data_IF_837996130422
#
_entry.id   IF_837996130422
#
_cell.length_a   1.000
_cell.length_b   1.000
_cell.length_c   1.000
_cell.angle_alpha   90.00
_cell.angle_beta   90.00
_cell.angle_gamma   90.00
#
_symmetry.space_group_name_H-M   'P 1'
#
loop_
_entity.id
_entity.type
_entity.pdbx_description
1 polymer ?
#
# COMPACT_ATOMS: atom_id res chain seq x y z
N UNK A 1 -9.86 2.87 -0.85
CA UNK A 1 -11.11 3.51 0.12
C UNK A 1 -10.18 3.64 1.68
N UNK A 2 -10.27 4.75 1.74
CA UNK A 2 -9.39 5.04 3.05
C UNK A 2 -10.41 4.94 4.06
N UNK A 3 -10.42 3.48 5.12
CA UNK A 3 -11.04 3.75 6.11
C UNK A 3 -10.88 4.47 6.83
N UNK A 4 -11.73 5.67 7.21
CA UNK A 4 -12.26 6.63 8.09
C UNK A 4 -13.04 5.56 9.18
N UNK A 5 -12.36 5.68 10.36
CA UNK A 5 -13.29 5.99 11.70
C UNK A 5 -13.96 6.97 11.94
N UNK A 6 -15.02 6.67 12.33
CA UNK A 6 -16.13 8.03 12.51
C UNK A 6 -15.68 8.50 14.23
N UNK A 7 -15.15 7.43 15.06
CA UNK A 7 -15.13 7.66 16.27
C UNK A 7 -13.33 6.63 17.04
N UNK A 8 -12.70 7.07 17.41
CA UNK A 8 -11.90 6.30 17.59
C UNK A 8 -12.20 5.36 18.76
N UNK A 9 -13.22 5.15 19.76
CA UNK A 9 -13.94 4.22 20.16
C UNK A 9 -14.16 3.34 19.57
N UNK A 10 -14.62 2.89 18.14
CA UNK A 10 -14.55 1.93 17.41
C UNK A 10 -13.49 1.45 17.02
N UNK A 11 -12.03 1.90 17.10
CA UNK A 11 -11.30 0.84 17.31
C UNK A 11 -10.49 0.16 18.29
N UNK A 12 -11.29 0.06 19.16
CA UNK A 12 -10.80 -0.62 20.61
C UNK A 12 -10.93 -2.24 20.42
N UNK A 13 -10.65 -2.96 21.15
CA UNK A 13 -10.36 -4.33 20.61
C UNK A 13 -10.59 -4.84 19.27
N UNK A 14 -10.05 -3.95 18.37
CA UNK A 14 -9.41 -4.20 17.38
C UNK A 14 -7.66 -4.37 16.90
N UNK A 15 -7.60 -5.46 15.89
CA UNK A 15 -5.81 -5.27 15.45
C UNK A 15 -6.07 -4.59 13.98
N UNK A 16 -4.95 -3.52 14.13
CA UNK A 16 -4.94 -2.70 12.87
C UNK A 16 -2.98 -3.06 12.80
N UNK A 17 -3.10 -3.00 11.45
CA UNK A 17 -1.43 -2.69 10.47
C UNK A 17 -1.12 -1.41 10.32
N UNK A 18 0.17 -1.38 11.23
CA UNK A 18 0.82 -0.37 11.30
C UNK A 18 1.45 -0.01 9.44
N UNK A 19 1.01 1.18 9.29
CA UNK A 19 1.81 1.69 7.88
C UNK A 19 3.13 2.73 7.94
N UNK A 20 3.25 3.18 9.13
CA UNK A 20 4.50 4.34 9.38
C UNK A 20 5.09 3.60 10.43
N UNK A 21 5.96 3.56 10.67
CA UNK A 21 6.86 2.94 11.56
C UNK A 21 6.93 4.79 12.58
N UNK A 22 6.92 4.37 14.06
CA UNK A 22 7.34 4.89 15.35
C UNK A 22 8.58 5.12 15.36
N UNK A 23 9.70 5.52 15.48
CA UNK A 23 10.47 5.25 16.34
C UNK A 23 10.48 4.84 17.50
N UNK A 24 11.62 3.74 18.20
CA UNK A 24 11.44 3.28 19.23
C UNK A 24 10.07 2.95 20.02
N UNK A 25 9.12 2.72 19.34
CA UNK A 25 7.80 1.91 19.08
C UNK A 25 7.64 1.06 18.52
N UNK A 26 7.23 0.95 17.40
CA UNK A 26 6.52 0.12 16.11
C UNK A 26 7.28 -0.03 14.90
N UNK A 27 6.99 -0.62 14.14
CA UNK A 27 7.48 -0.70 12.87
C UNK A 27 6.12 -0.82 12.15
N UNK A 28 6.24 -0.59 10.72
CA UNK A 28 5.53 -0.51 9.73
C UNK A 28 5.48 -1.83 9.38
N UNK A 29 4.49 -2.24 9.19
CA UNK A 29 4.21 -3.62 8.57
C UNK A 29 3.96 -4.66 10.22
N UNK A 30 3.67 -4.07 11.02
CA UNK A 30 3.53 -4.95 12.67
C UNK A 30 2.24 -4.45 12.74
N UNK A 31 1.52 -5.68 13.25
CA UNK A 31 -0.17 -5.77 13.80
C UNK A 31 -0.22 -5.25 15.61
N UNK A 32 -0.73 -3.84 15.88
CA UNK A 32 -0.99 -4.11 17.25
C UNK A 32 -2.42 -4.19 17.08
N UNK A 33 -2.91 -4.48 18.36
CA UNK A 33 -3.89 -4.84 19.19
C UNK A 33 -4.58 -3.14 19.64
N UNK A 34 -5.39 -2.77 19.82
CA UNK A 34 -5.78 -1.47 20.03
C UNK A 34 -6.54 -1.74 21.43
N UNK A 35 -6.35 -1.55 22.99
CA UNK A 35 -6.52 -2.20 23.80
C UNK A 35 -7.55 -1.04 24.16
N UNK A 36 -7.31 0.54 24.45
CA UNK A 36 -8.04 1.40 24.91
C UNK A 36 -7.15 2.24 23.99
N UNK A 37 -9.00 4.09 24.04
CA UNK A 37 -8.54 4.74 23.37
C UNK A 37 -9.05 6.24 24.45
N UNK A 38 -8.43 7.13 24.11
CA UNK A 38 -9.13 8.75 24.82
C UNK A 38 -9.25 9.65 24.17
N UNK A 39 -10.61 10.14 23.89
CA UNK A 39 -10.44 11.49 23.14
C UNK A 39 -9.97 12.53 23.83
N UNK A 40 -9.49 13.41 23.79
CA UNK A 40 -8.56 14.43 24.70
C UNK A 40 -9.80 15.53 25.12
N UNK A 41 -9.77 16.30 25.68
CA UNK A 41 -10.63 17.34 25.64
C UNK A 41 -9.81 18.67 24.80
N UNK A 42 -8.72 18.48 24.46
CA UNK A 42 -8.14 19.50 23.00
C UNK A 42 -8.29 18.98 21.94
N UNK A 43 -9.36 17.66 21.45
CA UNK A 43 -9.21 17.12 19.99
C UNK A 43 -8.45 16.10 19.42
N UNK A 44 -7.37 15.71 20.79
CA UNK A 44 -6.06 14.84 20.37
C UNK A 44 -6.60 13.61 20.82
N UNK A 45 -6.09 12.70 20.08
CA UNK A 45 -6.03 11.19 20.42
C UNK A 45 -5.27 10.59 21.33
N UNK A 46 -4.95 9.90 22.52
CA UNK A 46 -4.10 8.95 22.87
C UNK A 46 -4.58 7.70 23.00
N UNK A 47 -3.99 6.66 22.17
CA UNK A 47 -4.19 5.27 22.13
C UNK A 47 -3.41 4.56 22.59
N UNK A 48 -3.35 3.49 23.43
CA UNK A 48 -3.13 2.51 23.68
C UNK A 48 -3.23 1.12 23.22
N UNK A 49 -1.91 0.46 22.81
CA UNK A 49 -1.89 -0.72 22.05
C UNK A 49 -0.94 -1.73 22.48
N UNK A 50 -1.29 -2.54 21.77
CA UNK A 50 -0.03 -4.14 22.34
C UNK A 50 0.46 -4.58 20.93
N UNK A 51 1.74 -4.79 20.96
CA UNK A 51 2.29 -5.53 19.60
C UNK A 51 2.16 -6.98 19.89
N UNK A 52 1.23 -7.29 18.83
CA UNK A 52 0.78 -8.98 18.86
C UNK A 52 1.52 -9.83 19.08
N UNK A 53 2.56 -9.50 18.50
CA UNK A 53 3.76 -10.83 18.39
C UNK A 53 4.75 -10.96 19.32
N UNK A 54 5.18 -9.47 20.15
CA UNK A 54 6.03 -9.23 21.35
C UNK A 54 5.00 -9.11 22.94
N UNK A 55 3.88 -9.02 22.27
CA UNK A 55 2.75 -8.71 23.83
C UNK A 55 3.25 -7.45 24.39
N UNK A 56 4.15 -6.44 24.18
CA UNK A 56 4.52 -5.12 25.13
C UNK A 56 3.35 -4.18 24.64
N UNK A 57 3.12 -3.60 25.45
CA UNK A 57 2.17 -2.15 25.30
C UNK A 57 3.09 -1.05 25.60
N UNK A 58 2.36 -0.56 24.56
CA UNK A 58 2.59 1.36 24.04
C UNK A 58 1.80 2.09 24.57
N UNK A 59 2.09 3.49 24.25
CA UNK A 59 1.13 4.29 24.19
C UNK A 59 1.88 5.47 23.43
N UNK A 60 0.45 5.70 22.42
CA UNK A 60 0.69 6.98 21.71
C UNK A 60 -0.27 8.05 21.18
N UNK A 61 0.25 9.76 21.15
CA UNK A 61 -0.36 10.66 20.97
C UNK A 61 -0.92 10.72 19.56
N UNK A 62 -2.04 11.14 18.87
CA UNK A 62 -1.76 11.76 18.03
C UNK A 62 -3.05 13.00 17.46
N UNK A 63 -2.90 14.22 17.05
CA UNK A 63 -3.50 15.43 16.69
C UNK A 63 -5.02 14.97 16.53
N UNK A 64 -5.38 13.80 15.98
CA UNK A 64 -6.58 13.42 15.93
C UNK A 64 -7.11 11.70 14.91
N UNK A 65 -8.20 11.48 14.74
CA UNK A 65 -8.49 9.97 14.71
C UNK A 65 -8.30 9.50 12.80
N UNK A 66 -7.96 10.87 12.15
CA UNK A 66 -7.48 10.82 11.05
C UNK A 66 -5.91 10.68 10.82
N UNK A 67 -5.29 11.10 12.19
CA UNK A 67 -3.70 10.77 12.25
C UNK A 67 -3.32 9.33 12.35
N UNK A 68 -4.57 9.22 13.58
CA UNK A 68 -4.78 7.80 13.19
C UNK A 68 -4.27 6.78 12.47
N UNK A 69 -5.79 6.85 12.10
CA UNK A 69 -6.07 6.02 10.45
C UNK A 69 -5.08 6.23 9.29
N UNK A 70 -3.85 7.16 9.36
CA UNK A 70 -3.09 7.16 8.88
C UNK A 70 -2.13 6.83 8.59
N UNK A 71 -1.69 6.31 10.28
CA UNK A 71 -1.01 5.68 10.69
C UNK A 71 -0.98 4.24 10.92
N UNK A 72 -2.49 3.58 11.03
CA UNK A 72 -2.50 2.08 11.50
C UNK A 72 -4.08 2.20 10.77
N UNK A 73 -4.13 0.98 10.03
CA UNK A 73 -5.05 0.82 8.82
C UNK A 73 -5.89 -0.84 9.04
N UNK A 74 -7.23 -0.72 9.58
CA UNK A 74 -7.81 -2.37 9.24
C UNK A 74 -7.21 -2.80 8.62
N UNK A 75 -6.86 -4.50 8.18
CA UNK A 75 -6.54 -4.58 7.40
C UNK A 75 -6.76 -6.60 7.85
N UNK A 76 -8.05 -7.26 7.52
CA UNK A 76 -8.75 -7.91 8.06
C UNK A 76 -7.46 -9.62 7.30
N UNK A 77 -7.41 -9.54 6.11
CA UNK A 77 -6.75 -10.28 6.06
C UNK A 77 -5.03 -10.44 6.03
N UNK A 78 -4.38 -9.77 6.56
CA UNK A 78 -3.34 -9.41 7.67
C UNK A 78 -3.26 -9.85 8.63
N UNK A 79 -4.52 -8.84 9.51
CA UNK A 79 -4.50 -9.33 10.69
C UNK A 79 -5.02 -11.03 10.90
N UNK A 80 -5.50 -11.54 9.97
CA UNK A 80 -5.97 -12.95 10.62
C UNK A 80 -4.48 -13.81 10.05
N UNK A 81 -3.97 -13.19 9.49
CA UNK A 81 -2.95 -14.47 8.53
C UNK A 81 -1.32 -14.11 8.63
N UNK A 82 -1.43 -13.31 9.78
CA UNK A 82 -0.34 -12.81 9.71
C UNK A 82 0.99 -13.67 10.44
N UNK A 83 0.90 -14.32 11.08
CA UNK A 83 1.72 -15.70 11.23
C UNK A 83 2.33 -16.13 9.82
N UNK A 84 1.77 -16.40 8.97
CA UNK A 84 2.53 -17.18 7.50
C UNK A 84 3.06 -15.88 6.48
N UNK A 85 3.57 -14.78 7.54
CA UNK A 85 3.93 -13.74 6.48
C UNK A 85 5.17 -12.74 7.23
N UNK A 86 6.39 -12.57 6.37
CA UNK A 86 7.50 -12.05 7.01
C UNK A 86 6.97 -10.67 7.27
N UNK A 87 7.29 -9.19 8.11
CA UNK A 87 7.54 -7.97 7.94
C UNK A 87 7.55 -7.51 6.75
N UNK A 88 8.76 -7.93 6.44
CA UNK A 88 9.21 -7.56 4.84
C UNK A 88 7.81 -7.56 3.93
N UNK A 89 7.24 -8.90 3.62
CA UNK A 89 6.03 -9.07 2.82
C UNK A 89 5.08 -8.01 3.35
N UNK A 90 4.84 -8.10 4.19
CA UNK A 90 3.22 -7.07 4.41
C UNK A 90 3.70 -5.64 4.15
N UNK A 91 5.01 -4.69 4.64
CA UNK A 91 5.40 -3.98 4.15
C UNK A 91 5.43 -4.05 2.69
N UNK A 92 5.51 -4.94 1.94
CA UNK A 92 5.61 -4.85 0.27
C UNK A 92 3.91 -4.48 -0.42
N UNK A 93 3.24 -5.65 0.62
CA UNK A 93 1.80 -5.43 0.48
C UNK A 93 1.57 -4.03 0.93
N UNK A 94 1.35 -3.18 2.17
CA UNK A 94 0.88 -1.94 2.33
C UNK A 94 1.49 -1.41 1.27
N UNK A 95 2.47 -1.16 0.33
CA UNK A 95 3.13 -0.58 -0.73
C UNK A 95 2.24 -0.53 -1.83
N UNK A 96 2.33 -1.72 -2.12
CA UNK A 96 1.47 -2.00 -3.48
C UNK A 96 -0.33 -1.37 -3.27
N UNK A 97 -0.93 -1.40 -2.53
CA UNK A 97 -2.23 -1.33 -1.95
C UNK A 97 -2.09 0.21 -1.84
N UNK A 98 -1.04 1.05 -1.32
CA UNK A 98 -0.78 2.30 -1.29
C UNK A 98 -0.35 3.14 -2.41
N UNK A 99 0.33 2.25 -3.60
CA UNK A 99 0.51 2.84 -4.56
C UNK A 99 -0.94 3.09 -5.61
N UNK A 100 -0.70 4.32 -5.85
CA UNK A 100 -2.35 4.74 -6.95
C UNK A 100 -1.15 4.87 -8.42
N UNK A 101 -2.37 4.70 -9.33
CA UNK A 101 -1.67 5.19 -10.38
C UNK A 101 -1.16 6.55 -10.95
N UNK A 102 -1.84 7.52 -10.04
CA UNK A 102 -1.05 8.50 -10.22
C UNK A 102 0.56 8.88 -9.68
N UNK A 103 0.76 8.39 -9.02
CA UNK A 103 1.99 8.06 -7.90
C UNK A 103 3.24 7.38 -8.43
N UNK A 104 2.69 6.03 -9.10
CA UNK A 104 3.46 4.90 -9.97
C UNK A 104 3.58 5.21 -11.19
N UNK A 105 2.50 4.95 -12.09
CA UNK A 105 2.39 4.68 -13.67
C UNK A 105 2.57 6.62 -14.11
N UNK A 106 2.10 7.85 -13.75
CA UNK A 106 2.72 8.57 -14.18
C UNK A 106 3.76 9.26 -13.98
N UNK A 107 4.83 9.29 -13.63
CA UNK A 107 5.99 9.60 -13.35
C UNK A 107 6.80 8.71 -14.73
N UNK A 108 6.44 7.83 -14.90
CA UNK A 108 6.70 6.66 -16.00
C UNK A 108 6.28 7.27 -17.43
N UNK A 109 4.84 7.12 -17.42
CA UNK A 109 4.44 7.25 -18.70
C UNK A 109 4.97 8.94 -18.25
N UNK A 110 5.39 9.35 -18.05
CA UNK A 110 5.57 11.22 -18.52
C UNK A 110 7.74 11.09 -18.96
N UNK A 111 8.08 10.61 -18.42
CA UNK A 111 9.73 9.77 -18.73
C UNK A 111 10.30 9.08 -20.17
N UNK A 112 8.73 8.28 -20.28
CA UNK A 112 8.83 7.43 -21.45
C UNK A 112 8.48 8.19 -22.84
N UNK A 113 7.34 9.34 -22.43
CA UNK A 113 6.48 10.18 -23.43
C UNK A 113 8.04 11.05 -24.02
N UNK A 114 8.73 11.93 -23.17
CA UNK A 114 9.86 12.63 -23.10
C UNK A 114 10.83 11.84 -23.64
N UNK A 115 11.30 10.12 -23.64
CA UNK A 115 12.48 9.82 -24.12
C UNK A 115 11.83 9.34 -25.75
N UNK A 116 10.63 8.91 -25.92
CA UNK A 116 10.39 8.40 -27.01
C UNK A 116 10.00 9.85 -27.61
N UNK A 117 9.57 10.68 -27.40
CA UNK A 117 9.73 12.04 -28.53
C UNK A 117 10.90 12.64 -28.87
N UNK A 118 12.13 12.63 -28.36
CA UNK A 118 13.69 12.77 -28.34
C UNK A 118 14.12 12.28 -29.00
N UNK A 119 13.94 10.83 -29.44
CA UNK A 119 14.77 9.43 -30.01
C UNK A 119 13.89 10.20 -31.63
N UNK A 120 12.41 9.82 -31.73
CA UNK A 120 11.88 10.44 -32.64
C UNK A 120 12.46 11.51 -33.32
N UNK A 121 12.42 12.12 -32.84
CA UNK A 121 13.04 13.71 -33.50
C UNK A 121 14.52 13.71 -33.83
N UNK A 122 15.28 12.91 -33.01
CA UNK A 122 16.88 12.70 -33.36
C UNK A 122 17.17 11.83 -34.68
N UNK A 123 15.81 10.94 -34.70
CA UNK A 123 16.34 9.94 -36.16
C UNK A 123 15.30 10.25 -37.25
N UNK A 124 14.66 11.07 -36.98
CA UNK A 124 13.54 10.91 -37.89
C UNK A 124 13.35 12.49 -38.65
N UNK A 125 13.76 13.53 -37.40
CA UNK A 125 13.84 14.91 -38.36
C UNK A 125 12.17 15.35 -37.66
N UNK A 126 11.89 16.64 -38.44
CA UNK A 126 10.60 17.60 -38.01
C UNK A 126 9.74 17.24 -39.40
N UNK A 127 9.77 15.85 -39.43
CA UNK A 127 8.87 15.40 -40.47
C UNK A 127 7.07 15.15 -40.41
N UNK A 128 6.24 15.41 -40.95
CA UNK A 128 5.10 15.31 -40.53
C UNK A 128 4.59 14.10 -39.80
N UNK A 129 5.40 13.12 -40.40
CA UNK A 129 5.38 11.23 -40.26
C UNK A 129 6.17 11.26 -38.72
N UNK A 130 6.83 11.78 -37.86
CA UNK A 130 7.86 11.60 -37.01
C UNK A 130 6.43 12.47 -35.99
N UNK A 131 5.51 12.89 -36.05
CA UNK A 131 4.67 13.28 -35.26
C UNK A 131 3.81 12.43 -35.01
N UNK A 132 3.15 11.68 -36.01
CA UNK A 132 2.61 10.89 -36.40
C UNK A 132 3.04 9.36 -35.21
N UNK A 133 4.08 8.95 -35.66
CA UNK A 133 5.04 7.64 -35.00
C UNK A 133 4.89 8.09 -33.59
N UNK A 134 5.35 9.50 -33.09
CA UNK A 134 5.28 10.00 -31.49
C UNK A 134 4.44 9.10 -31.21
N UNK A 135 3.45 9.89 -31.79
CA UNK A 135 2.00 10.04 -30.70
C UNK A 135 1.56 8.34 -30.61
N UNK A 136 1.79 7.62 -31.58
CA UNK A 136 1.15 6.01 -31.71
C UNK A 136 1.94 5.38 -30.82
N UNK A 137 3.40 5.93 -30.47
CA UNK A 137 4.75 5.22 -29.73
C UNK A 137 4.27 5.47 -28.25
N UNK A 138 3.52 6.83 -27.99
CA UNK A 138 3.09 7.38 -26.87
C UNK A 138 1.85 6.55 -26.38
N UNK A 139 0.53 6.73 -27.11
CA UNK A 139 -0.09 5.64 -27.10
C UNK A 139 0.32 4.12 -26.48
N UNK A 140 0.76 3.70 -27.17
CA UNK A 140 1.73 2.04 -26.78
C UNK A 140 2.18 2.08 -25.38
N UNK A 141 3.36 3.11 -25.28
CA UNK A 141 4.16 2.66 -23.99
C UNK A 141 3.01 3.36 -22.84
N UNK A 142 2.04 3.84 -22.98
CA UNK A 142 1.06 4.12 -21.92
C UNK A 142 0.04 2.95 -21.86
N UNK A 143 -0.31 2.48 -22.53
CA UNK A 143 -0.89 0.97 -22.38
C UNK A 143 -0.16 -0.05 -21.87
N UNK A 144 1.33 0.05 -22.29
CA UNK A 144 2.20 -1.48 -21.74
C UNK A 144 2.39 -0.73 -20.48
N UNK A 145 2.69 -0.02 -19.54
CA UNK A 145 2.83 0.83 -18.54
C UNK A 145 1.48 0.72 -17.44
N UNK A 146 0.46 0.75 -17.97
CA UNK A 146 -0.76 0.46 -17.42
C UNK A 146 -0.55 -1.04 -17.33
N UNK A 147 -0.53 -2.04 -17.84
CA UNK A 147 -1.06 -3.17 -18.34
C UNK A 147 -0.06 -4.33 -17.16
N UNK A 148 1.58 -3.54 -17.04
CA UNK A 148 2.65 -4.44 -16.57
C UNK A 148 2.33 -4.08 -15.29
N UNK A 149 1.81 -2.58 -14.50
CA UNK A 149 1.62 -2.33 -13.27
C UNK A 149 0.29 -3.41 -12.78
N UNK A 150 -0.72 -3.40 -13.41
CA UNK A 150 -1.94 -4.30 -12.93
C UNK A 150 -1.38 -5.77 -13.18
N UNK A 151 -0.46 -5.79 -14.02
CA UNK A 151 -0.56 -7.54 -14.33
C UNK A 151 1.06 -7.63 -12.97
N UNK A 152 1.36 -7.36 -12.76
CA UNK A 152 2.72 -6.76 -11.44
C UNK A 152 2.45 -7.02 -10.40
N UNK A 153 0.82 -5.83 -9.90
CA UNK A 153 0.13 -6.14 -8.83
C UNK A 153 -0.75 -7.36 -8.85
N UNK A 154 -1.27 -7.69 -9.83
CA UNK A 154 -1.60 -8.82 -9.36
C UNK A 154 -0.89 -10.40 -9.12
N UNK A 155 -0.16 -10.27 -9.61
CA UNK A 155 1.43 -11.37 -9.21
C UNK A 155 1.36 -11.38 -7.93
N UNK A 156 1.83 -10.30 -7.29
CA UNK A 156 2.32 -10.89 -5.94
C UNK A 156 1.05 -10.55 -5.13
N UNK A 157 -0.06 -9.77 -5.31
CA UNK A 157 -1.15 -10.17 -4.45
C UNK A 157 -1.71 -11.84 -4.77
N UNK A 158 -1.44 -12.23 -5.80
CA UNK A 158 -1.58 -13.81 -5.58
C UNK A 158 -0.74 -14.78 -5.27
N UNK A 159 0.70 -13.91 -4.72
CA UNK A 159 1.95 -14.73 -4.40
C UNK A 159 1.35 -14.85 -2.71
N UNK A 160 0.72 -13.74 -2.08
CA UNK A 160 0.31 -13.71 -0.94
C UNK A 160 -0.59 -14.55 -0.44
N UNK A 161 -1.75 -14.09 -1.10
CA UNK A 161 -2.74 -15.22 -1.52
C UNK A 161 -2.66 -17.00 -0.99
N UNK A 162 -1.59 -17.21 -2.05
CA UNK A 162 -1.05 -18.49 -2.31
C UNK A 162 -0.08 -19.06 -0.95
N UNK A 163 0.23 -18.26 -0.15
CA UNK A 163 1.03 -18.46 0.77
C UNK A 163 -0.18 -18.69 2.07
N UNK A 164 -1.29 -18.12 1.85
CA UNK A 164 -2.10 -18.35 3.02
C UNK A 164 -2.36 -19.56 2.74
N UNK A 165 -3.04 -20.10 1.17
CA UNK A 165 -3.87 -21.54 0.71
C UNK A 165 -2.78 -22.43 1.01
N UNK A 166 -1.51 -22.30 1.15
CA UNK A 166 -0.69 -23.12 0.65
C UNK A 166 -0.29 -23.39 3.02
N UNK A 167 -0.64 -22.83 3.70
CA UNK A 167 -0.86 -22.77 5.27
C UNK A 167 -1.98 -23.09 6.07
N UNK A 168 -3.17 -23.15 4.97
CA UNK A 168 -4.36 -23.46 5.64
C UNK A 168 -4.88 -24.64 5.05
N UNK A 169 -5.56 -25.26 5.67
CA UNK A 169 -5.77 -26.59 4.55
C UNK A 169 -6.89 -26.34 3.33
N UNK A 170 -6.95 -25.12 3.19
CA UNK A 170 -7.80 -25.34 1.51
C UNK A 170 -6.78 -25.00 0.36
N UNK A 171 -6.45 -26.65 0.12
CA UNK A 171 -6.06 -26.61 -1.29
C UNK A 171 -6.86 -26.74 -2.39
N UNK A 172 -6.78 -25.03 -2.78
CA UNK A 172 -7.02 -24.78 -4.42
C UNK A 172 -6.57 -24.02 -5.17
N UNK A 173 -5.77 -25.21 -6.20
CA UNK A 173 -4.77 -25.02 -6.66
C UNK A 173 -5.45 -24.05 -8.24
N UNK A 174 -4.44 -22.71 -7.64
CA UNK A 174 -5.23 -22.00 -9.02
C UNK A 174 -3.99 -22.13 -10.28
N UNK A 175 -4.53 -23.06 -11.00
CA UNK A 175 -3.59 -24.01 -12.18
C UNK A 175 -4.25 -22.60 -13.59
#
# INVERSE_FOLDING_TARGET
MTYMLNDIDEAIDRKFLVTKTLSNQVQAGTIVHIMDALNNKDGTVTVYYRITYTKQDYTVKFDNVKQFCKWARPDNFIARHYESFNIKEIQRYVKLKDRTFTSFCLPLILLAVAVIWAICWLLIGKETFTYILAAVLTVAAAVLITFTYRSSRQKELIKLYSKVSANSNWRVNFK
#
